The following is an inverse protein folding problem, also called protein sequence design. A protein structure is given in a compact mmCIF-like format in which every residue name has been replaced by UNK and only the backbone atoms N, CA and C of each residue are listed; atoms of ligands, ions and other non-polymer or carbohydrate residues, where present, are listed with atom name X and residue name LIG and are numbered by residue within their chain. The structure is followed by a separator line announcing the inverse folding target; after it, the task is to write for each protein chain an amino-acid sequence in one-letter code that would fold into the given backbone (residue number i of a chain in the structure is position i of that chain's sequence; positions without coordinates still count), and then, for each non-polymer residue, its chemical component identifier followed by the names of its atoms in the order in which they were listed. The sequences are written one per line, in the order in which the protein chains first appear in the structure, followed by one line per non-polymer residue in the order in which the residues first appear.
data_IF_073116048528
#
_entry.id   IF_073116048528
#
_cell.length_a   1.000
_cell.length_b   1.000
_cell.length_c   1.000
_cell.angle_alpha   90.00
_cell.angle_beta   90.00
_cell.angle_gamma   90.00
#
_symmetry.space_group_name_H-M   'P 1'
#
loop_
_entity.id
_entity.type
_entity.pdbx_description
1 polymer ?
#
# COMPACT_ATOMS: atom_id res chain seq x y z
N UNK A 1 -8.19 4.55 6.18
CA UNK A 1 -7.31 4.39 6.08
C UNK A 1 -6.52 4.06 4.70
N UNK A 2 -4.98 4.54 4.11
CA UNK A 2 -4.78 4.49 2.63
C UNK A 2 -4.16 2.97 2.21
N UNK A 3 -5.41 2.83 1.08
CA UNK A 3 -5.81 1.38 -0.02
C UNK A 3 -4.39 1.15 -0.35
N UNK A 4 -3.65 1.88 -1.09
CA UNK A 4 -2.41 1.82 -1.73
C UNK A 4 -1.17 1.88 -0.65
N UNK A 5 -1.14 1.68 0.61
CA UNK A 5 -0.15 1.53 1.27
C UNK A 5 -0.59 0.11 1.81
N UNK A 6 0.20 -1.14 1.30
CA UNK A 6 -0.55 -2.52 2.08
C UNK A 6 0.82 -3.22 2.70
N UNK A 7 0.84 -4.24 3.78
CA UNK A 7 1.66 -4.91 4.08
C UNK A 7 3.26 -4.99 3.07
N UNK A 8 4.14 -4.86 3.27
CA UNK A 8 5.51 -5.70 2.46
C UNK A 8 6.30 -6.44 2.73
N UNK A 9 6.22 -6.40 4.09
CA UNK A 9 6.73 -7.21 5.12
C UNK A 9 7.06 -9.24 4.97
N UNK A 10 7.70 -9.85 5.09
CA UNK A 10 7.88 -11.36 4.95
C UNK A 10 6.57 -11.37 3.86
N UNK A 11 7.18 -11.80 2.35
CA UNK A 11 6.66 -11.74 1.05
C UNK A 11 7.73 -12.70 0.66
N UNK A 12 7.01 -13.61 -0.26
CA UNK A 12 8.22 -14.08 -1.24
C UNK A 12 7.33 -14.35 -2.91
N UNK A 13 7.74 -13.73 -4.01
CA UNK A 13 9.43 -12.91 -3.41
C UNK A 13 9.25 -11.89 -2.72
N UNK A 14 10.35 -11.36 -2.51
CA UNK A 14 9.96 -9.93 -1.39
C UNK A 14 9.89 -8.74 -2.09
N UNK A 15 9.41 -8.07 -1.31
CA UNK A 15 8.98 -6.79 -1.84
C UNK A 15 10.04 -5.54 -2.71
N UNK A 16 9.75 -5.62 -3.82
CA UNK A 16 10.54 -4.81 -4.69
C UNK A 16 10.76 -3.23 -4.65
N UNK A 17 11.81 -2.67 -4.97
CA UNK A 17 12.08 -1.15 -4.88
C UNK A 17 10.83 -0.37 -5.42
N UNK A 18 10.28 -0.73 -6.32
CA UNK A 18 9.25 -0.07 -6.64
C UNK A 18 8.18 0.18 -5.97
N UNK A 19 7.95 -1.09 -5.47
CA UNK A 19 6.87 -1.24 -4.46
C UNK A 19 7.09 -0.70 -3.00
N UNK A 20 7.94 -0.58 -2.58
CA UNK A 20 8.54 0.60 -1.76
C UNK A 20 8.46 2.31 -2.19
N UNK A 21 8.89 2.43 -3.12
CA UNK A 21 8.73 3.52 -3.91
C UNK A 21 7.56 4.11 -3.84
N UNK A 22 6.62 3.12 -4.49
CA UNK A 22 5.29 3.56 -4.59
C UNK A 22 4.12 4.33 -3.35
N UNK A 23 4.65 2.90 -2.18
CA UNK A 23 4.34 3.11 -1.09
C UNK A 23 4.12 4.48 -0.30
N UNK A 24 6.34 4.51 -0.46
CA UNK A 24 6.38 6.20 0.35
C UNK A 24 5.46 7.48 -0.36
N UNK A 25 5.41 7.43 -1.79
CA UNK A 25 4.74 8.25 -2.73
C UNK A 25 3.44 8.77 -2.42
N UNK A 26 2.57 7.86 -2.30
CA UNK A 26 1.42 8.07 -1.59
C UNK A 26 1.41 8.48 -0.18
N UNK A 27 1.98 7.87 0.35
CA UNK A 27 2.39 8.18 2.12
C UNK A 27 2.59 9.71 2.39
N UNK A 28 3.65 10.63 1.08
CA UNK A 28 3.98 11.66 1.18
C UNK A 28 2.82 12.85 0.26
N UNK A 29 1.93 12.02 -0.70
CA UNK A 29 1.01 12.81 -1.06
C UNK A 29 0.18 12.81 -0.37
N UNK A 30 -0.34 12.21 0.57
CA UNK A 30 -1.58 11.79 1.62
C UNK A 30 -1.00 13.12 2.84
N UNK A 31 0.08 12.95 2.90
CA UNK A 31 1.13 14.22 4.20
C UNK A 31 0.81 15.42 3.55
N UNK A 32 1.07 15.79 2.94
CA UNK A 32 1.59 16.84 2.24
C UNK A 32 -0.60 17.51 1.11
N UNK A 33 -1.07 16.28 1.22
CA UNK A 33 -2.32 16.98 0.43
C UNK A 33 -1.80 17.09 -1.43
N UNK A 34 -0.87 17.03 -1.78
CA UNK A 34 -0.65 17.07 -3.17
C UNK A 34 -0.46 15.67 -4.18
N UNK A 35 -1.38 15.86 -5.09
CA UNK A 35 -1.00 14.90 -5.93
C UNK A 35 0.40 14.58 -6.39
N UNK A 36 0.20 16.44 -7.00
CA UNK A 36 1.41 16.82 -7.67
C UNK A 36 1.88 18.26 -7.46
N UNK A 37 2.86 17.98 -7.03
CA UNK A 37 3.78 19.47 -6.23
C UNK A 37 3.96 20.22 -6.76
N UNK A 38 3.79 21.70 -6.67
CA UNK A 38 3.93 22.94 -7.22
C UNK A 38 5.64 22.58 -7.80
N UNK A 39 5.47 23.84 -9.00
CA UNK A 39 7.25 23.74 -9.13
C UNK A 39 7.85 24.20 -7.58
N UNK A 40 7.47 24.85 -6.96
CA UNK A 40 8.52 25.44 -5.54
C UNK A 40 8.95 24.61 -4.68
N UNK A 41 7.85 23.62 -4.65
CA UNK A 41 7.61 22.61 -3.63
C UNK A 41 8.50 20.73 -4.27
N UNK A 42 8.74 21.12 -5.36
CA UNK A 42 9.10 19.85 -6.03
C UNK A 42 10.63 18.89 -5.23
N UNK A 43 11.57 19.72 -5.25
CA UNK A 43 12.51 19.31 -4.70
C UNK A 43 12.16 18.98 -3.42
N UNK A 44 11.04 19.61 -2.36
CA UNK A 44 10.84 19.12 -1.12
C UNK A 44 10.33 18.01 -1.34
N UNK A 45 9.26 17.45 -1.85
CA UNK A 45 8.49 16.64 -2.18
C UNK A 45 9.27 15.47 -2.39
N UNK A 46 10.24 15.47 -3.29
CA UNK A 46 10.89 14.19 -3.96
C UNK A 46 12.02 13.66 -3.47
N UNK A 47 12.68 14.78 -2.23
CA UNK A 47 13.81 14.71 -1.22
C UNK A 47 12.54 13.56 0.11
N UNK A 48 11.52 14.28 0.34
CA UNK A 48 10.27 13.36 1.17
C UNK A 48 10.40 12.13 0.95
N UNK A 49 10.34 11.85 -0.71
CA UNK A 49 9.72 10.29 -0.95
C UNK A 49 10.95 9.66 -0.72
N UNK A 50 12.22 10.22 -1.07
CA UNK A 50 13.54 9.29 -1.48
C UNK A 50 13.87 9.06 -0.26
N UNK A 51 13.65 10.15 0.94
CA UNK A 51 13.81 9.46 2.96
C UNK A 51 13.12 8.76 3.07
N UNK A 52 11.99 8.59 2.67
CA UNK A 52 10.68 7.96 3.03
C UNK A 52 11.48 6.73 2.69
N UNK A 53 11.04 6.44 1.16
CA UNK A 53 11.59 4.74 0.73
C UNK A 53 12.86 3.92 1.76
N UNK A 54 13.91 5.57 1.53
CA UNK A 54 15.10 4.36 2.22
C UNK A 54 14.91 4.22 3.77
N UNK A 55 14.10 4.62 4.47
CA UNK A 55 13.67 4.22 5.81
C UNK A 55 12.54 3.61 5.84
N UNK A 56 12.09 2.98 5.11
CA UNK A 56 11.33 1.82 4.38
C UNK A 56 11.79 0.77 4.04
N UNK A 57 13.21 1.03 3.66
CA UNK A 57 13.39 0.01 2.62
C UNK A 57 14.42 -0.48 4.22
N UNK A 58 14.95 0.48 4.65
CA UNK A 58 15.60 -0.13 5.64
C UNK A 58 15.16 -0.66 7.09
N UNK A 59 14.10 -0.89 7.35
CA UNK A 59 12.81 -1.27 8.14
C UNK A 59 12.26 -3.01 8.01
N UNK A 60 12.42 -2.63 6.36
CA UNK A 60 12.00 -3.89 5.97
C UNK A 60 13.05 -5.03 6.05
N UNK A 61 14.91 -4.37 5.93
CA UNK A 61 15.77 -5.31 5.64
C UNK A 61 16.08 -5.87 6.97
N UNK A 62 15.29 -5.06 8.34
CA UNK A 62 15.86 -5.12 9.68
C UNK A 62 14.95 -6.33 10.25
N UNK A 63 14.07 -5.97 10.07
CA UNK A 63 12.69 -7.22 10.83
C UNK A 63 12.94 -8.48 10.46
N UNK A 64 13.16 -9.06 11.73
CA UNK A 64 13.32 -10.26 11.90
C UNK A 64 11.76 -10.60 12.62
N UNK A 65 11.97 -12.44 11.74
CA UNK A 65 10.82 -12.94 11.83
C UNK A 65 11.11 -14.61 11.63
N UNK A 66 10.17 -15.49 12.53
CA UNK A 66 9.98 -16.69 12.46
C UNK A 66 9.19 -17.58 11.90
N UNK A 67 7.90 -16.21 11.68
CA UNK A 67 6.91 -16.89 10.57
C UNK A 67 7.13 -17.27 9.23
N UNK A 68 6.95 -18.22 8.70
CA UNK A 68 7.02 -18.27 6.69
C UNK A 68 6.28 -17.26 6.17
N UNK A 69 7.42 -16.92 4.79
CA UNK A 69 6.94 -16.05 4.16
C UNK A 69 5.09 -16.11 3.66
N UNK A 70 5.33 -14.98 3.46
CA UNK A 70 3.65 -15.00 2.85
C UNK A 70 3.43 -15.42 0.89
N UNK A 71 2.80 -15.99 0.77
CA UNK A 71 2.65 -15.92 -0.60
C UNK A 71 2.08 -14.94 -1.59
N UNK A 72 2.67 -14.27 -2.03
CA UNK A 72 1.78 -12.97 -2.68
C UNK A 72 1.08 -12.75 -3.59
N UNK A 73 1.10 -14.37 -4.42
CA UNK A 73 -0.53 -14.66 -5.21
C UNK A 73 -1.22 -15.11 -4.69
N UNK A 74 -1.28 -16.05 -3.31
CA UNK A 74 -2.22 -16.30 -2.55
C UNK A 74 -3.04 -15.69 -1.76
N UNK A 75 -2.19 -13.97 -1.31
CA UNK A 75 -2.53 -12.67 -0.46
C UNK A 75 -3.27 -12.27 -1.19
N UNK A 76 -2.93 -11.94 -2.90
CA UNK A 76 -3.72 -10.82 -3.24
C UNK A 76 -4.93 -11.97 -3.53
N UNK A 77 -5.23 -13.20 -3.77
CA UNK A 77 -6.31 -13.76 -4.00
C UNK A 77 -7.33 -13.78 -2.86
N UNK A 78 -6.25 -13.56 -1.27
CA UNK A 78 -7.37 -13.85 -0.15
C UNK A 78 -7.93 -12.43 -0.48
N UNK A 79 -6.91 -11.18 -0.51
CA UNK A 79 -7.64 -10.17 -0.81
C UNK A 79 -9.04 -9.33 -1.44
N UNK A 80 -8.72 -9.80 -2.94
CA UNK A 80 -9.70 -10.05 -3.46
C UNK A 80 -10.81 -10.66 -3.39
N UNK A 81 -11.05 -12.18 -2.47
CA UNK A 81 -11.91 -12.78 -1.80
C UNK A 81 -12.68 -12.26 -1.29
N UNK A 82 -12.20 -11.77 0.20
CA UNK A 82 -12.54 -9.97 0.79
C UNK A 82 -13.28 -9.70 0.36
N UNK A 83 -12.68 -8.86 -1.09
CA UNK A 83 -13.36 -7.58 -1.24
C UNK A 83 -15.06 -7.75 -2.02
N UNK A 84 -14.14 -9.08 -2.89
CA UNK A 84 -16.14 -9.53 -3.86
C UNK A 84 -17.01 -9.55 -2.82
N UNK A 85 -16.85 -10.31 -1.41
CA UNK A 85 -17.72 -10.81 -0.43
C UNK A 85 -18.24 -9.39 -0.14
N UNK A 86 -17.28 -8.79 0.51
CA UNK A 86 -17.84 -6.94 0.76
C UNK A 86 -18.78 -6.76 0.46
N UNK A 87 -18.59 -6.82 -1.16
CA UNK A 87 -19.07 -6.20 -2.04
C UNK A 87 -20.40 -6.40 -2.40
N UNK A 88 -20.52 -7.96 -2.46
CA UNK A 88 -21.70 -9.07 -2.41
C UNK A 88 -22.64 -8.53 -1.52
N UNK A 89 -22.37 -8.76 0.16
CA UNK A 89 -23.07 -8.46 0.94
C UNK A 89 -23.40 -7.25 1.20
N UNK A 90 -22.73 -5.99 1.02
CA UNK A 90 -23.47 -4.97 0.47
C UNK A 90 -24.36 -4.89 -0.11
N UNK A 91 -24.13 -5.68 -1.72
CA UNK A 91 -25.81 -5.39 -2.29
C UNK A 91 -26.57 -6.08 -2.40
N UNK A 92 -26.57 -7.58 -1.45
CA UNK A 92 -27.22 -8.07 -0.31
C UNK A 92 -28.64 -7.42 0.51
N UNK A 93 -27.83 -6.76 1.43
CA UNK A 93 -28.33 -5.71 1.88
C UNK A 93 -29.21 -4.75 1.39
N UNK A 94 -28.74 -3.96 -0.14
CA UNK A 94 -30.04 -3.34 -0.50
C UNK A 94 -30.93 -4.05 -0.80
N UNK A 95 -31.86 -3.54 -0.02
CA UNK A 95 -33.84 -4.19 -0.83
C UNK A 95 -33.64 -4.45 -2.54
N UNK A 96 -34.40 -4.70 -2.76
CA UNK A 96 -34.91 -4.86 -4.43
C UNK A 96 -35.90 -3.59 -4.44
N UNK A 97 -35.76 -2.18 -5.55
CA UNK A 97 -36.19 -1.21 -5.43
C UNK A 97 -36.16 -0.81 -4.49
N UNK A 98 -35.43 -0.41 -3.50
CA UNK A 98 -34.75 0.83 -2.87
C UNK A 98 -33.79 1.37 -3.54
N UNK A 99 -33.56 0.77 -4.82
CA UNK A 99 -32.38 1.94 -6.04
C UNK A 99 -32.13 2.94 -6.14
#
# INVERSE_FOLDING_TARGET
MCRNIKTLHNFEPPATEDEIRASSLQFVRKLSGFTRPSKANQDAFDRAVDKVASAARELLGSLVTNAPPRDREVEAFKARARSAERFRSSTALTPPGSR
#
